data_IF_329511209447
#
_entry.id   IF_329511209447
#
_cell.length_a   1.000
_cell.length_b   1.000
_cell.length_c   1.000
_cell.angle_alpha   90.00
_cell.angle_beta   90.00
_cell.angle_gamma   90.00
#
_symmetry.space_group_name_H-M   'P 1'
#
loop_
_entity.id
_entity.type
_entity.pdbx_description
1 polymer ?
#
# COMPACT_ATOMS: atom_id res chain seq x y z
N UNK A 1 21.06 -8.80 -7.10
CA UNK A 1 20.39 -7.54 -6.74
C UNK A 1 18.99 -7.37 -5.20
N UNK A 2 19.29 -7.48 -4.50
CA UNK A 2 18.27 -7.44 -3.13
C UNK A 2 17.40 -6.47 -3.80
N UNK A 3 16.07 -6.65 -3.98
CA UNK A 3 14.68 -5.66 -3.42
C UNK A 3 14.78 -5.17 -1.87
N UNK A 4 15.20 -3.80 -2.30
CA UNK A 4 14.99 -2.84 -0.87
C UNK A 4 13.27 -2.97 -0.55
N UNK A 5 13.51 -3.40 0.99
CA UNK A 5 12.27 -3.91 1.55
C UNK A 5 12.23 -2.09 1.96
N UNK A 6 10.96 -1.42 1.37
CA UNK A 6 10.54 0.01 2.05
C UNK A 6 9.77 -0.67 2.53
N UNK A 7 10.26 0.28 4.13
CA UNK A 7 9.75 0.23 5.62
C UNK A 7 7.73 0.13 5.44
N UNK A 8 8.09 -1.07 5.95
CA UNK A 8 6.36 -2.05 6.13
C UNK A 8 5.25 -0.85 5.86
N UNK A 9 5.19 0.01 4.84
CA UNK A 9 3.39 0.21 4.36
C UNK A 9 2.70 -1.23 3.49
N UNK A 10 2.18 -1.94 4.45
CA UNK A 10 1.11 -2.78 3.93
C UNK A 10 0.70 -2.46 2.59
N UNK A 11 0.89 -3.90 1.80
CA UNK A 11 0.48 -3.41 0.50
C UNK A 11 -1.37 -3.11 0.87
N UNK A 12 -1.77 -2.14 -0.43
CA UNK A 12 -3.26 -1.21 -0.25
C UNK A 12 -4.23 -2.91 -0.11
N UNK A 13 -3.96 -3.92 -0.96
CA UNK A 13 -4.78 -4.83 -0.98
C UNK A 13 -5.04 -5.94 0.31
N UNK A 14 -3.65 -5.99 0.79
CA UNK A 14 -3.42 -6.92 2.07
C UNK A 14 -4.73 -6.07 3.21
N UNK A 15 -4.21 -4.93 3.39
CA UNK A 15 -4.85 -4.07 4.16
C UNK A 15 -6.74 -3.78 3.96
N UNK A 16 -6.79 -3.82 2.94
CA UNK A 16 -8.04 -3.94 2.00
C UNK A 16 -8.63 -5.13 2.69
N UNK A 17 -7.94 -6.38 2.76
CA UNK A 17 -8.21 -8.23 2.57
C UNK A 17 -9.06 -7.93 4.00
N UNK A 18 -7.52 -7.24 5.01
CA UNK A 18 -7.83 -7.13 6.49
C UNK A 18 -9.56 -6.59 7.05
N UNK A 19 -9.85 -5.40 6.49
CA UNK A 19 -10.89 -4.82 6.81
C UNK A 19 -11.97 -5.67 6.38
N UNK A 20 -12.06 -6.25 5.19
CA UNK A 20 -12.86 -7.09 4.87
C UNK A 20 -13.26 -7.89 5.40
N UNK A 21 -12.60 -8.76 6.26
CA UNK A 21 -12.98 -9.59 7.20
C UNK A 21 -13.16 -9.15 8.31
N UNK A 22 -12.69 -8.00 8.97
CA UNK A 22 -13.25 -7.79 10.39
C UNK A 22 -14.93 -7.20 9.89
N UNK A 23 -15.18 -6.33 8.40
CA UNK A 23 -16.73 -6.62 8.66
C UNK A 23 -17.43 -7.54 7.76
N UNK A 24 -16.97 -8.44 8.11
CA UNK A 24 -17.81 -9.55 8.17
C UNK A 24 -17.78 -9.90 6.27
N UNK A 25 -16.94 -9.56 5.37
CA UNK A 25 -16.83 -10.18 3.87
C UNK A 25 -15.47 -10.61 3.73
N UNK A 26 -15.11 -12.22 4.47
CA UNK A 26 -14.57 -13.05 4.40
C UNK A 26 -13.90 -13.79 2.99
N UNK A 27 -14.96 -13.55 2.36
CA UNK A 27 -14.57 -14.21 0.59
C UNK A 27 -14.09 -13.03 -0.31
N UNK A 28 -14.06 -11.75 0.48
CA UNK A 28 -13.20 -10.66 -0.31
C UNK A 28 -11.94 -11.06 -0.73
N UNK A 29 -11.76 -10.43 -1.67
CA UNK A 29 -10.28 -10.95 -2.05
C UNK A 29 -9.83 -9.60 -3.41
N UNK A 30 -8.85 -8.74 -2.68
CA UNK A 30 -8.13 -7.60 -3.58
C UNK A 30 -7.34 -7.95 -4.68
N UNK A 31 -7.71 -7.74 -5.59
CA UNK A 31 -7.09 -8.10 -6.88
C UNK A 31 -6.31 -6.86 -7.41
N UNK A 32 -5.61 -7.03 -8.51
CA UNK A 32 -5.09 -6.11 -8.93
C UNK A 32 -6.09 -5.34 -10.04
N UNK A 33 -6.83 -5.74 -10.21
CA UNK A 33 -8.29 -5.00 -10.86
C UNK A 33 -9.19 -4.59 -10.09
N UNK A 34 -9.50 -5.01 -9.10
CA UNK A 34 -10.14 -4.17 -7.57
C UNK A 34 -9.49 -3.30 -7.37
N UNK A 35 -7.85 -3.35 -7.39
CA UNK A 35 -7.07 -2.08 -6.29
C UNK A 35 -7.13 -1.32 -7.83
N UNK A 36 -6.46 -1.65 -9.26
CA UNK A 36 -7.27 -0.41 -10.49
C UNK A 36 -8.46 0.45 -10.39
N UNK A 37 -9.64 -0.62 -9.88
CA UNK A 37 -11.03 -0.07 -10.19
C UNK A 37 -10.91 1.02 -8.68
N UNK A 38 -10.83 0.69 -7.55
CA UNK A 38 -10.76 1.37 -7.07
C UNK A 38 -10.07 2.89 -6.63
N UNK A 39 -8.87 2.61 -7.04
CA UNK A 39 -8.08 4.08 -7.30
C UNK A 39 -8.70 4.91 -8.40
N UNK A 40 -9.26 4.20 -9.44
CA UNK A 40 -9.84 5.00 -10.17
C UNK A 40 -10.90 5.68 -9.79
N UNK A 41 -11.99 4.72 -8.64
CA UNK A 41 -13.08 5.55 -8.23
C UNK A 41 -12.96 6.75 -7.16
N UNK A 42 -12.33 6.21 -6.68
CA UNK A 42 -11.60 7.02 -5.24
C UNK A 42 -10.54 8.50 -5.50
N UNK A 43 -10.48 8.52 -7.16
CA UNK A 43 -9.60 9.00 -7.36
C UNK A 43 -8.43 9.47 -7.07
N UNK A 44 -7.62 8.33 -6.69
CA UNK A 44 -6.11 7.82 -6.13
C UNK A 44 -5.28 8.00 -7.08
N UNK A 45 -4.52 9.19 -6.91
CA UNK A 45 -3.41 9.18 -8.09
C UNK A 45 -2.12 9.05 -7.74
N UNK A 46 -1.52 7.89 -8.05
CA UNK A 46 -0.20 7.93 -7.98
C UNK A 46 0.72 8.95 -8.65
N UNK A 47 1.17 10.10 -7.82
CA UNK A 47 1.52 11.14 -7.85
C UNK A 47 3.39 10.79 -7.59
N UNK A 48 4.40 10.51 -8.68
CA UNK A 48 5.79 10.54 -8.52
C UNK A 48 6.05 11.79 -7.99
N UNK A 49 6.28 12.18 -6.24
CA UNK A 49 7.01 13.84 -6.11
C UNK A 49 8.56 13.81 -6.84
N UNK A 50 8.37 13.77 -7.89
CA UNK A 50 9.51 14.88 -8.51
C UNK A 50 10.07 16.04 -7.96
N UNK A 51 10.60 16.12 -6.76
CA UNK A 51 11.62 17.44 -6.10
C UNK A 51 11.74 17.06 -5.11
N UNK A 52 13.32 17.38 -4.61
CA UNK A 52 14.19 17.43 -3.59
C UNK A 52 14.27 16.70 -2.98
N UNK A 53 15.63 15.84 -2.28
CA UNK A 53 15.50 15.01 -1.52
C UNK A 53 15.23 15.42 -0.33
N UNK A 54 14.56 15.07 0.66
CA UNK A 54 13.78 14.84 1.97
C UNK A 54 14.86 13.72 2.21
N UNK A 55 16.04 14.01 3.01
CA UNK A 55 16.22 12.77 3.79
C UNK A 55 15.47 12.69 5.00
N UNK A 56 14.50 11.65 5.38
CA UNK A 56 13.91 11.20 6.23
C UNK A 56 14.64 9.89 6.64
N UNK A 57 15.57 10.79 7.57
CA UNK A 57 16.01 9.79 8.78
C UNK A 57 15.25 8.75 9.05
N UNK A 58 15.78 7.37 8.08
CA UNK A 58 14.83 6.01 8.66
C UNK A 58 15.03 5.33 10.09
N UNK A 59 13.86 5.64 11.07
CA UNK A 59 14.62 4.70 11.84
C UNK A 59 15.11 3.58 11.62
N UNK A 60 16.17 3.27 11.96
CA UNK A 60 17.04 1.45 11.92
C UNK A 60 15.88 1.20 13.39
N UNK A 61 15.05 0.35 12.68
CA UNK A 61 14.25 -0.56 13.76
C UNK A 61 15.33 -1.79 13.75
N UNK A 62 15.98 -1.93 15.35
CA UNK A 62 16.69 -3.44 15.48
C UNK A 62 15.38 -4.13 15.84
N UNK A 63 16.33 -5.44 16.15
CA UNK A 63 14.84 -6.83 16.25
C UNK A 63 14.29 -6.91 17.39
#
# INVERSE_FOLDING_TARGET
MKRMKICEYPDIEEKAEFFATKLGHKQFKASQGWLSNWKIRNNVVFRKICGENASVDQPICSD
#
